data_IF_367134297629
#
_entry.id   IF_367134297629
#
_cell.length_a   1.000
_cell.length_b   1.000
_cell.length_c   1.000
_cell.angle_alpha   90.00
_cell.angle_beta   90.00
_cell.angle_gamma   90.00
#
_symmetry.space_group_name_H-M   'P 1'
#
loop_
_entity.id
_entity.type
_entity.pdbx_description
1 polymer ?
#
# COMPACT_ATOMS: atom_id res chain seq x y z
N UNK A 1 10.07 -17.02 -16.54
CA UNK A 1 9.09 -16.75 -17.65
C UNK A 1 8.83 -15.26 -17.24
N UNK A 2 8.94 -14.26 -17.90
CA UNK A 2 8.66 -13.07 -17.05
C UNK A 2 7.06 -12.28 -17.51
N UNK A 3 6.33 -13.07 -16.30
CA UNK A 3 4.91 -12.35 -16.49
C UNK A 3 4.86 -10.64 -16.52
N UNK A 4 3.92 -10.38 -17.52
CA UNK A 4 3.72 -8.99 -18.15
C UNK A 4 3.08 -8.67 -16.94
N UNK A 5 3.44 -7.01 -16.99
CA UNK A 5 3.18 -5.93 -15.59
C UNK A 5 1.99 -5.77 -15.63
N UNK A 6 0.71 -5.98 -16.49
CA UNK A 6 -0.49 -6.09 -16.70
C UNK A 6 -1.41 -7.42 -16.61
N UNK A 7 -2.57 -6.85 -15.73
CA UNK A 7 -3.83 -8.36 -15.71
C UNK A 7 -4.46 -7.30 -15.44
N UNK A 8 -5.65 -8.22 -16.28
CA UNK A 8 -6.84 -7.18 -16.46
C UNK A 8 -8.33 -8.08 -15.75
N UNK A 9 -8.95 -7.06 -15.10
CA UNK A 9 -9.79 -7.78 -13.48
C UNK A 9 -10.96 -8.23 -14.81
N UNK A 10 -11.47 -7.82 -15.77
CA UNK A 10 -12.67 -8.58 -16.92
C UNK A 10 -11.44 -8.81 -18.25
N UNK A 11 -11.23 -10.19 -18.02
CA UNK A 11 -10.69 -10.25 -19.78
C UNK A 11 -11.53 -10.44 -20.39
N UNK A 12 -12.83 -11.20 -20.36
CA UNK A 12 -13.80 -11.41 -21.33
C UNK A 12 -14.22 -10.35 -22.14
N UNK A 13 -13.99 -9.01 -21.74
CA UNK A 13 -14.54 -7.81 -22.19
C UNK A 13 -13.46 -7.21 -23.38
N UNK A 14 -12.27 -7.91 -23.47
CA UNK A 14 -11.14 -8.40 -24.38
C UNK A 14 -11.74 -9.21 -26.00
N UNK A 15 -12.32 -9.86 -25.91
CA UNK A 15 -13.52 -10.24 -26.65
C UNK A 15 -13.94 -9.28 -28.01
N UNK A 16 -14.41 -7.92 -26.75
CA UNK A 16 -15.02 -6.93 -27.99
C UNK A 16 -14.23 -6.48 -28.86
N UNK A 17 -12.69 -6.92 -28.84
CA UNK A 17 -11.94 -6.83 -29.65
C UNK A 17 -12.07 -7.14 -31.14
N UNK A 18 -12.46 -8.58 -30.48
CA UNK A 18 -12.92 -8.96 -32.06
C UNK A 18 -13.86 -8.52 -33.43
N UNK A 19 -14.96 -7.84 -32.36
CA UNK A 19 -16.13 -6.75 -32.92
C UNK A 19 -15.32 -5.85 -33.98
N UNK A 20 -13.99 -5.48 -33.65
CA UNK A 20 -13.58 -3.97 -34.55
C UNK A 20 -13.40 -4.49 -36.09
N UNK A 21 -12.97 -5.67 -36.42
CA UNK A 21 -12.90 -6.19 -38.09
C UNK A 21 -14.11 -6.12 -38.44
N UNK A 22 -15.61 -6.65 -37.82
CA UNK A 22 -16.62 -6.20 -38.24
C UNK A 22 -17.01 -4.90 -38.47
N UNK A 23 -16.72 -3.95 -37.60
CA UNK A 23 -17.73 -2.38 -37.36
C UNK A 23 -16.11 -1.95 -38.68
N UNK A 24 -14.63 -2.09 -38.61
CA UNK A 24 -14.17 -1.70 -39.99
C UNK A 24 -15.46 -2.10 -41.25
N UNK A 25 -15.35 -3.34 -41.84
CA UNK A 25 -16.31 -3.93 -42.59
C UNK A 25 -17.40 -2.62 -43.04
N UNK A 26 -18.42 -2.89 -41.80
CA UNK A 26 -19.62 -2.21 -41.87
C UNK A 26 -19.32 -0.64 -42.05
N UNK A 27 -18.03 -0.17 -41.67
CA UNK A 27 -18.11 1.06 -42.01
C UNK A 27 -17.19 1.66 -43.58
N UNK A 28 -17.49 0.63 -43.95
CA UNK A 28 -16.54 0.15 -45.72
C UNK A 28 -17.83 0.17 -46.80
N UNK A 29 -18.85 -0.10 -46.04
CA UNK A 29 -19.84 0.34 -46.96
C UNK A 29 -20.43 1.74 -47.07
N UNK A 30 -20.14 1.85 -48.35
CA UNK A 30 -20.08 3.29 -48.56
C UNK A 30 -21.81 3.75 -49.39
N UNK A 31 -22.67 4.69 -48.52
CA UNK A 31 -24.08 4.75 -48.74
C UNK A 31 -23.99 4.61 -50.85
N UNK A 32 -25.05 4.31 -50.64
CA UNK A 32 -25.47 4.44 -52.26
C UNK A 32 -25.55 5.89 -52.95
N UNK A 33 -24.93 5.94 -54.30
CA UNK A 33 -25.00 7.22 -55.12
C UNK A 33 -25.84 7.99 -55.03
N UNK A 34 -26.55 8.66 -54.99
CA UNK A 34 -27.26 9.82 -55.21
C UNK A 34 -27.83 9.48 -56.58
N UNK A 35 -29.02 9.40 -57.40
CA UNK A 35 -28.79 9.23 -58.40
C UNK A 35 -29.16 10.74 -58.89
N UNK A 36 -28.14 10.82 -59.58
CA UNK A 36 -28.25 12.24 -60.29
C UNK A 36 -29.51 12.30 -61.36
N UNK A 37 -30.51 13.08 -61.13
CA UNK A 37 -31.46 13.28 -62.11
C UNK A 37 -31.10 14.21 -62.54
N UNK A 38 -31.12 14.45 -64.31
CA UNK A 38 -30.06 15.34 -64.82
C UNK A 38 -31.61 16.47 -65.09
N UNK A 39 -31.67 17.67 -64.90
CA UNK A 39 -32.98 18.20 -64.78
C UNK A 39 -32.24 19.43 -65.54
N UNK A 40 -33.11 19.36 -67.19
CA UNK A 40 -32.29 20.51 -68.30
C UNK A 40 -32.10 21.86 -68.03
N UNK A 41 -32.81 22.51 -67.31
CA UNK A 41 -32.39 23.84 -67.19
C UNK A 41 -31.37 23.91 -66.35
N UNK A 42 -31.10 23.14 -65.47
CA UNK A 42 -29.77 23.48 -64.74
C UNK A 42 -28.26 23.73 -65.27
N UNK A 43 -28.13 22.95 -66.55
CA UNK A 43 -26.57 23.07 -67.52
C UNK A 43 -26.24 24.54 -67.64
N UNK A 44 -26.82 25.69 -67.25
CA UNK A 44 -26.63 26.89 -67.80
C UNK A 44 -25.94 27.45 -66.14
N UNK A 45 -26.67 26.94 -64.89
CA UNK A 45 -26.54 27.27 -63.56
C UNK A 45 -25.03 26.61 -63.81
N UNK A 46 -24.97 25.63 -63.80
CA UNK A 46 -23.65 24.49 -63.64
C UNK A 46 -22.39 24.95 -63.73
N UNK A 47 -22.26 25.83 -64.67
CA UNK A 47 -21.49 26.33 -65.11
C UNK A 47 -20.83 27.56 -64.08
N UNK A 48 -21.30 28.45 -63.29
CA UNK A 48 -21.42 29.26 -62.57
C UNK A 48 -20.75 28.81 -60.94
N UNK A 49 -21.52 27.52 -61.00
CA UNK A 49 -20.99 27.42 -59.42
C UNK A 49 -20.02 26.20 -59.37
N UNK A 50 -18.76 26.36 -58.79
CA UNK A 50 -17.64 25.62 -58.54
C UNK A 50 -18.61 24.25 -57.83
N UNK A 51 -18.16 23.26 -58.01
CA UNK A 51 -18.62 21.72 -57.95
C UNK A 51 -17.65 21.95 -56.81
N UNK A 52 -18.49 22.14 -55.16
CA UNK A 52 -17.97 21.81 -53.82
C UNK A 52 -17.95 19.99 -54.23
N UNK A 53 -16.80 19.30 -54.50
CA UNK A 53 -16.54 17.97 -54.29
C UNK A 53 -16.62 17.97 -53.29
N UNK A 54 -18.20 16.95 -52.72
CA UNK A 54 -18.06 16.68 -51.14
C UNK A 54 -17.55 15.63 -51.18
N UNK A 55 -16.44 15.13 -50.60
CA UNK A 55 -15.19 14.19 -50.74
C UNK A 55 -16.45 12.85 -50.32
N UNK A 56 -17.02 11.68 -51.34
CA UNK A 56 -17.93 10.47 -51.18
C UNK A 56 -16.80 9.50 -49.89
N UNK A 57 -15.81 9.47 -49.82
CA UNK A 57 -15.02 8.61 -49.06
C UNK A 57 -14.70 9.56 -47.83
N UNK A 58 -15.50 8.60 -46.83
CA UNK A 58 -14.83 9.44 -45.51
C UNK A 58 -12.87 9.23 -45.64
N UNK A 59 -12.11 9.65 -44.97
CA UNK A 59 -10.83 9.85 -45.43
C UNK A 59 -10.18 8.35 -43.91
N UNK A 60 -9.41 7.70 -44.91
CA UNK A 60 -8.91 6.73 -44.03
C UNK A 60 -8.37 6.78 -42.67
N UNK A 61 -7.90 7.46 -42.39
CA UNK A 61 -7.18 7.80 -41.41
C UNK A 61 -8.75 8.17 -40.02
N UNK A 62 -9.58 8.61 -40.42
CA UNK A 62 -10.85 8.72 -39.84
C UNK A 62 -11.54 7.71 -39.36
N UNK A 63 -11.44 6.78 -40.42
CA UNK A 63 -12.13 5.34 -39.79
C UNK A 63 -11.46 4.51 -38.86
N UNK A 64 -9.68 4.54 -38.99
CA UNK A 64 -8.45 4.48 -37.93
C UNK A 64 -8.56 4.81 -36.81
N UNK A 65 -8.66 6.75 -36.96
CA UNK A 65 -9.25 7.24 -35.35
C UNK A 65 -10.67 6.16 -34.39
N UNK A 66 -11.94 6.03 -35.21
CA UNK A 66 -13.20 5.68 -34.60
C UNK A 66 -12.30 4.29 -34.34
N UNK A 67 -11.55 3.42 -35.05
CA UNK A 67 -11.27 2.06 -34.39
C UNK A 67 -10.62 2.24 -33.30
N UNK A 68 -9.23 2.52 -33.26
CA UNK A 68 -8.73 3.32 -31.82
C UNK A 68 -9.38 4.32 -30.94
N UNK A 69 -10.39 4.37 -30.94
CA UNK A 69 -11.06 5.20 -29.93
C UNK A 69 -11.99 3.74 -29.73
N UNK A 70 -12.34 2.81 -30.85
CA UNK A 70 -13.26 1.54 -29.49
C UNK A 70 -12.86 0.75 -29.75
N UNK A 71 -11.40 0.60 -29.70
CA UNK A 71 -10.47 0.17 -28.97
C UNK A 71 -9.91 0.63 -27.86
N UNK A 72 -9.98 1.47 -27.62
CA UNK A 72 -9.26 2.21 -26.22
C UNK A 72 -10.46 1.99 -25.05
N UNK A 73 -11.51 2.75 -25.72
CA UNK A 73 -12.99 2.03 -24.62
C UNK A 73 -13.16 0.78 -24.21
N UNK A 74 -12.70 -0.69 -24.60
CA UNK A 74 -12.61 -1.83 -24.82
C UNK A 74 -11.45 -2.20 -24.24
N UNK A 75 -10.42 -1.89 -24.02
CA UNK A 75 -9.17 -1.93 -23.01
C UNK A 75 -9.60 -1.00 -21.85
N UNK A 76 -10.36 0.16 -21.66
CA UNK A 76 -10.27 0.78 -20.96
C UNK A 76 -11.82 0.36 -19.99
N UNK A 77 -12.50 -0.56 -20.10
CA UNK A 77 -13.49 -1.43 -19.54
C UNK A 77 -13.39 -2.44 -19.25
N UNK A 78 -11.89 -3.38 -20.03
CA UNK A 78 -11.25 -4.45 -19.45
C UNK A 78 -10.40 -4.36 -17.79
N UNK A 79 -10.83 -3.09 -17.76
CA UNK A 79 -9.53 -2.61 -16.83
C UNK A 79 -8.18 -2.82 -15.84
N UNK A 80 -7.35 -2.63 -16.72
CA UNK A 80 -5.77 -3.03 -16.92
C UNK A 80 -5.23 -2.77 -15.06
N UNK A 81 -5.00 -3.32 -14.40
CA UNK A 81 -4.33 -3.13 -13.67
C UNK A 81 -2.77 -3.50 -13.73
N UNK A 82 -1.92 -2.22 -13.80
CA UNK A 82 -0.72 -2.31 -13.56
C UNK A 82 0.40 -2.73 -12.57
N UNK A 83 1.01 -3.72 -12.26
CA UNK A 83 1.73 -4.48 -11.42
C UNK A 83 0.45 -4.85 -10.53
N UNK A 84 -0.27 -5.71 -10.52
CA UNK A 84 -1.13 -6.19 -9.63
C UNK A 84 -0.32 -7.32 -8.50
N UNK A 85 -0.59 -6.47 -7.32
CA UNK A 85 0.15 -6.73 -6.10
C UNK A 85 -0.52 -8.30 -5.77
N UNK A 86 -0.08 -9.38 -5.67
CA UNK A 86 -0.71 -10.60 -5.00
C UNK A 86 -1.29 -9.83 -3.95
N UNK A 87 -2.45 -9.61 -3.84
CA UNK A 87 -3.35 -9.10 -2.78
C UNK A 87 -4.27 -10.19 -2.23
N UNK A 88 -4.16 -11.21 -2.93
CA UNK A 88 -4.99 -12.39 -2.17
C UNK A 88 -4.20 -12.85 -1.13
N UNK A 89 -5.13 -13.81 -0.44
CA UNK A 89 -4.78 -14.62 0.56
C UNK A 89 -4.06 -15.80 -0.01
N UNK A 90 -3.12 -16.66 0.05
CA UNK A 90 -2.79 -17.63 0.03
C UNK A 90 -3.36 -18.84 0.56
N UNK A 91 -3.41 -20.10 -0.06
CA UNK A 91 -3.49 -21.54 0.97
C UNK A 91 -5.05 -21.40 1.32
N UNK A 92 -5.65 -22.59 2.06
CA UNK A 92 -6.50 -22.65 2.64
C UNK A 92 -6.86 -22.62 4.16
N UNK A 93 -6.17 -21.70 4.64
CA UNK A 93 -5.51 -21.95 6.03
C UNK A 93 -5.99 -20.17 6.73
N UNK A 94 -6.41 -20.04 8.14
CA UNK A 94 -6.33 -18.72 8.37
C UNK A 94 -5.32 -17.83 8.18
N UNK A 95 -5.73 -16.36 7.70
CA UNK A 95 -4.44 -15.18 7.90
C UNK A 95 -4.02 -15.35 9.09
N UNK A 96 -2.91 -15.14 9.51
CA UNK A 96 -2.10 -15.12 10.79
C UNK A 96 -1.79 -13.40 10.42
N UNK A 97 -1.59 -12.64 11.23
CA UNK A 97 -1.13 -11.02 11.12
C UNK A 97 -0.58 -10.97 12.56
N UNK A 98 1.24 -11.14 12.17
CA UNK A 98 2.00 -10.40 13.85
C UNK A 98 1.95 -9.03 13.21
N UNK A 99 2.16 -8.14 14.08
CA UNK A 99 1.73 -6.25 13.97
C UNK A 99 3.12 -5.86 14.83
N UNK A 100 3.79 -5.64 15.03
CA UNK A 100 4.70 -4.61 15.97
C UNK A 100 4.29 -3.64 15.86
N UNK A 101 3.98 -2.99 16.91
CA UNK A 101 3.10 -2.08 17.63
C UNK A 101 4.39 -1.51 19.02
N UNK A 102 5.69 -1.50 19.07
CA UNK A 102 6.84 -1.13 19.60
C UNK A 102 6.95 0.46 19.73
N UNK A 103 7.96 1.16 20.45
CA UNK A 103 8.16 2.02 20.45
C UNK A 103 8.73 2.44 18.62
N UNK A 104 9.35 1.86 18.13
CA UNK A 104 9.44 1.78 16.77
C UNK A 104 8.31 2.11 15.43
N UNK A 105 7.23 1.38 16.14
CA UNK A 105 6.20 1.65 14.69
C UNK A 105 5.53 3.25 14.98
N UNK A 106 5.67 3.64 16.27
CA UNK A 106 5.22 5.21 16.41
C UNK A 106 4.91 6.07 15.05
N UNK A 107 6.29 6.29 14.38
CA UNK A 107 6.46 6.79 13.09
C UNK A 107 5.68 6.65 11.73
N UNK A 108 5.19 5.25 12.00
CA UNK A 108 4.31 5.09 10.54
C UNK A 108 3.32 3.83 10.58
N UNK A 109 2.48 4.20 12.11
CA UNK A 109 1.94 3.57 12.27
C UNK A 109 0.47 3.56 11.73
N UNK A 110 0.32 4.57 11.30
CA UNK A 110 -1.25 4.48 10.62
C UNK A 110 -1.04 3.92 9.35
N UNK A 111 -0.03 3.74 8.44
CA UNK A 111 0.67 3.31 7.30
C UNK A 111 0.53 1.55 8.05
N UNK A 112 0.93 0.88 9.13
CA UNK A 112 0.68 -0.24 8.96
C UNK A 112 -0.59 -0.06 9.64
N UNK A 113 -1.60 0.00 9.96
CA UNK A 113 -3.07 0.09 10.37
C UNK A 113 -3.48 -0.04 8.93
N UNK A 114 -3.69 0.71 8.50
CA UNK A 114 -4.28 0.69 6.86
C UNK A 114 -3.46 -0.89 6.15
N UNK A 115 -2.06 -1.12 6.17
CA UNK A 115 -1.81 -2.69 5.55
C UNK A 115 -2.36 -3.27 6.55
N UNK A 116 -2.43 -3.66 7.63
CA UNK A 116 -3.74 -4.72 8.59
C UNK A 116 -4.92 -4.75 7.83
N UNK A 117 -5.49 -3.66 7.75
CA UNK A 117 -6.66 -3.66 7.67
C UNK A 117 -6.81 -4.37 5.75
N UNK A 118 -6.15 -3.44 5.03
CA UNK A 118 -5.96 -4.06 3.55
C UNK A 118 -6.03 -5.94 3.63
N UNK A 119 -5.03 -6.24 4.08
CA UNK A 119 -4.90 -8.01 4.62
C UNK A 119 -6.33 -8.28 5.23
N UNK A 120 -6.53 -8.06 6.04
CA UNK A 120 -8.08 -8.69 6.67
C UNK A 120 -9.28 -8.42 5.95
N UNK A 121 -9.45 -7.10 5.17
CA UNK A 121 -10.10 -7.28 3.70
C UNK A 121 -10.46 -8.24 2.85
N UNK A 122 -9.20 -8.62 2.63
CA UNK A 122 -8.61 -9.77 1.60
C UNK A 122 -9.13 -11.21 2.13
N UNK A 123 -8.54 -11.50 3.79
CA UNK A 123 -9.62 -12.63 4.20
C UNK A 123 -11.07 -12.91 4.54
N UNK A 124 -11.63 -11.33 4.67
CA UNK A 124 -12.89 -11.45 4.18
C UNK A 124 -13.44 -11.85 3.17
N UNK A 125 -12.83 -11.16 2.06
CA UNK A 125 -13.75 -11.46 0.57
C UNK A 125 -13.05 -13.11 0.31
N UNK A 126 -12.35 -14.04 1.42
CA UNK A 126 -11.77 -15.15 0.81
C UNK A 126 -12.42 -16.10 2.01
N UNK A 127 -12.97 -15.49 2.86
CA UNK A 127 -13.86 -16.09 3.96
C UNK A 127 -13.02 -16.80 5.01
N UNK A 128 -11.92 -16.03 4.83
CA UNK A 128 -11.29 -16.55 5.76
C UNK A 128 -10.81 -16.56 7.15
N UNK A 129 -10.93 -16.86 8.35
CA UNK A 129 -10.75 -16.46 9.59
C UNK A 129 -9.44 -16.02 9.78
N UNK A 130 -9.42 -14.65 10.99
CA UNK A 130 -8.21 -14.11 11.41
C UNK A 130 -7.70 -14.14 12.62
N UNK A 131 -6.26 -14.36 12.25
CA UNK A 131 -5.49 -14.43 13.99
C UNK A 131 -4.76 -13.15 14.27
N UNK A 132 -5.22 -12.31 14.62
CA UNK A 132 -3.59 -11.13 15.31
C UNK A 132 -3.26 -10.85 16.04
N UNK A 133 -2.05 -10.82 16.10
CA UNK A 133 -0.97 -10.56 17.82
C UNK A 133 -0.12 -9.49 17.54
N UNK A 134 -0.02 -8.55 18.47
CA UNK A 134 0.86 -7.37 18.63
C UNK A 134 1.85 -8.19 19.18
N UNK A 135 3.41 -7.22 18.96
CA UNK A 135 4.51 -7.52 19.65
C UNK A 135 5.01 -7.44 21.45
N UNK A 136 4.38 -5.86 21.19
CA UNK A 136 4.84 -5.46 22.25
C UNK A 136 3.38 -5.01 23.65
N UNK A 137 2.69 -6.15 22.98
CA UNK A 137 1.13 -6.24 24.05
C UNK A 137 1.67 -7.17 25.38
N UNK A 138 1.32 -7.28 26.75
CA UNK A 138 1.59 -8.62 27.60
C UNK A 138 0.99 -9.32 27.49
N UNK A 139 -0.17 -9.42 27.11
CA UNK A 139 -1.42 -10.83 26.42
C UNK A 139 -1.22 -10.73 25.22
N UNK A 140 -1.13 -12.19 24.50
CA UNK A 140 -1.16 -12.29 23.02
C UNK A 140 -1.86 -13.18 22.80
N UNK A 141 -3.55 -12.49 22.78
CA UNK A 141 -4.45 -13.26 22.08
C UNK A 141 -4.59 -13.58 20.74
N UNK A 142 -3.84 -14.31 20.20
CA UNK A 142 -3.59 -15.09 18.50
C UNK A 142 -5.22 -15.66 18.59
N UNK A 143 -5.77 -16.13 19.07
CA UNK A 143 -6.91 -16.90 18.59
C UNK A 143 -7.21 -16.71 17.06
N UNK A 144 -7.68 -17.86 16.34
CA UNK A 144 -8.09 -17.28 14.96
C UNK A 144 -9.81 -17.08 14.93
N UNK A 145 -10.25 -15.71 14.73
CA UNK A 145 -11.70 -15.13 14.93
C UNK A 145 -12.35 -14.46 13.48
N UNK A 146 -13.19 -14.18 13.58
CA UNK A 146 -13.90 -13.03 12.48
C UNK A 146 -12.89 -11.83 12.23
N UNK A 147 -13.27 -11.42 11.20
CA UNK A 147 -12.37 -10.46 10.12
C UNK A 147 -13.17 -9.25 11.15
N UNK A 148 -14.33 -8.96 11.74
CA UNK A 148 -14.74 -8.41 12.26
C UNK A 148 -14.11 -8.35 13.75
N UNK A 149 -13.72 -9.13 14.43
CA UNK A 149 -13.31 -9.31 15.77
C UNK A 149 -11.49 -8.60 15.72
N UNK A 150 -10.91 -8.83 14.54
CA UNK A 150 -9.49 -8.87 14.37
C UNK A 150 -9.46 -7.42 14.03
N UNK A 151 -10.40 -6.97 13.00
CA UNK A 151 -10.55 -5.09 13.06
C UNK A 151 -11.30 -4.85 14.39
N UNK A 152 -11.79 -4.65 14.79
CA UNK A 152 -11.75 -4.42 16.31
C UNK A 152 -10.55 -4.16 17.30
N UNK A 153 -10.13 -5.61 17.58
CA UNK A 153 -8.58 -5.36 18.02
C UNK A 153 -7.68 -4.30 17.43
N UNK A 154 -7.63 -4.47 15.99
CA UNK A 154 -6.48 -3.72 15.64
C UNK A 154 -6.78 -2.05 15.57
N UNK A 155 -8.34 -1.63 15.62
CA UNK A 155 -8.79 -0.27 15.88
C UNK A 155 -7.99 0.15 17.63
N UNK A 156 -8.25 -0.43 18.11
CA UNK A 156 -7.69 -0.62 20.13
C UNK A 156 -6.49 -0.40 20.03
N UNK A 157 -5.60 -0.92 18.81
CA UNK A 157 -4.55 -1.47 19.01
C UNK A 157 -3.81 -0.11 18.44
N UNK A 158 -2.00 0.26 19.63
CA UNK A 158 -1.51 1.69 19.85
C UNK A 158 -0.17 1.53 19.81
N UNK A 159 0.74 1.78 19.35
CA UNK A 159 2.08 2.11 20.05
C UNK A 159 2.63 2.09 21.17
N UNK A 160 3.27 1.29 21.74
CA UNK A 160 3.63 1.46 23.30
C UNK A 160 4.86 1.35 22.89
N UNK A 161 5.65 2.56 23.98
CA UNK A 161 6.94 2.54 24.94
C UNK A 161 7.62 1.43 25.06
N UNK A 162 7.74 -0.12 24.30
CA UNK A 162 8.32 -0.97 24.79
C UNK A 162 9.07 -1.40 23.88
N UNK A 163 9.94 -2.27 24.06
CA UNK A 163 10.54 -3.58 23.26
C UNK A 163 9.33 -4.44 22.50
N UNK A 164 9.25 -4.85 21.36
CA UNK A 164 8.71 -6.16 20.69
C UNK A 164 9.16 -7.29 21.86
N UNK A 165 8.17 -7.83 22.19
CA UNK A 165 8.61 -9.79 22.55
C UNK A 165 8.15 -10.53 21.23
N UNK A 166 8.92 -10.61 19.84
CA UNK A 166 8.69 -11.37 18.74
C UNK A 166 8.41 -12.78 19.59
N UNK A 167 9.70 -13.54 20.20
CA UNK A 167 9.34 -14.98 20.44
C UNK A 167 8.11 -15.45 21.19
N UNK A 168 7.78 -14.63 22.37
CA UNK A 168 6.85 -15.07 22.95
C UNK A 168 5.25 -14.64 22.00
N UNK A 169 5.37 -13.86 21.17
CA UNK A 169 4.42 -13.60 20.24
C UNK A 169 4.00 -14.57 19.37
N UNK A 170 5.39 -15.14 18.62
CA UNK A 170 5.60 -16.71 17.45
C UNK A 170 5.12 -17.90 18.59
N UNK A 171 5.65 -17.92 19.67
CA UNK A 171 4.88 -19.13 20.40
C UNK A 171 3.48 -19.31 21.14
N UNK A 172 2.98 -17.73 21.21
CA UNK A 172 1.20 -17.80 21.29
C UNK A 172 0.65 -18.16 20.41
N UNK A 173 0.98 -17.65 18.86
CA UNK A 173 0.09 -17.74 17.58
C UNK A 173 0.54 -19.27 17.04
N UNK A 174 1.67 -20.11 17.57
CA UNK A 174 1.86 -21.56 17.60
C UNK A 174 0.77 -22.25 18.45
N UNK A 175 0.72 -21.91 19.60
CA UNK A 175 -0.16 -22.39 20.59
C UNK A 175 -1.75 -22.14 19.79
N UNK A 176 -1.85 -20.54 19.83
CA UNK A 176 -3.43 -20.49 19.67
C UNK A 176 -3.97 -21.03 18.08
N UNK A 177 -2.77 -21.70 17.12
CA UNK A 177 -3.31 -21.99 16.03
C UNK A 177 -3.44 -23.97 16.41
N UNK A 178 -3.09 -24.23 17.32
CA UNK A 178 -3.08 -25.61 17.64
C UNK A 178 -3.12 -26.51 16.69
N UNK A 179 -1.79 -26.66 15.50
CA UNK A 179 -1.67 -27.39 14.33
C UNK A 179 -2.23 -27.33 13.29
N UNK A 180 -2.91 -26.30 12.95
CA UNK A 180 -3.85 -25.18 12.09
C UNK A 180 -2.67 -24.75 11.15
N UNK A 181 -2.42 -24.83 10.04
CA UNK A 181 -1.70 -24.57 9.02
C UNK A 181 -2.46 -23.04 8.65
N UNK A 182 -1.31 -22.29 8.62
CA UNK A 182 -1.83 -20.90 8.20
C UNK A 182 -2.32 -21.08 6.72
N UNK A 183 -3.01 -20.62 5.92
CA UNK A 183 -2.79 -19.98 4.58
C UNK A 183 -1.51 -18.80 4.35
N UNK A 184 -1.94 -17.41 5.14
CA UNK A 184 -0.91 -16.82 4.99
C UNK A 184 -0.92 -16.42 6.38
N UNK A 185 0.51 -16.19 6.22
CA UNK A 185 1.31 -15.58 7.39
C UNK A 185 2.11 -13.80 7.07
N UNK A 186 1.44 -13.02 7.76
CA UNK A 186 1.82 -11.55 7.46
C UNK A 186 2.71 -11.05 8.01
N UNK A 187 3.86 -10.85 8.48
CA UNK A 187 4.23 -9.82 9.93
C UNK A 187 4.57 -8.83 9.29
N UNK A 188 4.03 -7.47 9.82
CA UNK A 188 4.20 -6.22 9.79
C UNK A 188 5.31 -5.59 10.59
N UNK A 189 6.62 -5.70 10.17
CA UNK A 189 7.92 -5.01 11.17
C UNK A 189 8.15 -4.29 11.51
N UNK A 190 8.21 -3.55 12.34
CA UNK A 190 8.86 -1.99 12.64
C UNK A 190 10.21 -2.03 12.25
N UNK A 191 10.90 -2.84 11.29
CA UNK A 191 12.23 -2.90 11.09
C UNK A 191 13.26 -2.71 11.55
N UNK A 192 13.41 -3.02 13.17
CA UNK A 192 14.15 -2.52 14.20
C UNK A 192 14.97 -3.92 13.80
N UNK A 193 15.92 -4.75 14.06
CA UNK A 193 16.33 -5.64 13.89
C UNK A 193 16.84 -5.48 16.01
N UNK A 194 16.35 -6.99 16.06
CA UNK A 194 16.42 -7.83 17.44
C UNK A 194 17.10 -9.33 17.48
N UNK A 195 18.19 -9.36 18.50
CA UNK A 195 18.59 -10.21 18.96
C UNK A 195 18.04 -11.82 18.73
N UNK A 196 16.43 -11.55 19.05
CA UNK A 196 15.48 -12.55 19.02
C UNK A 196 14.98 -12.98 17.88
N UNK A 197 15.12 -12.12 16.89
CA UNK A 197 14.20 -11.95 15.18
C UNK A 197 14.52 -13.47 14.62
N UNK A 198 15.82 -13.82 14.59
CA UNK A 198 16.17 -15.11 13.99
C UNK A 198 14.98 -16.51 14.55
N UNK A 199 15.42 -16.60 16.25
CA UNK A 199 14.54 -17.56 16.78
C UNK A 199 12.81 -17.50 16.75
N UNK A 200 12.32 -15.90 16.35
CA UNK A 200 10.64 -15.98 16.23
C UNK A 200 10.54 -16.03 14.71
N UNK A 201 11.08 -15.63 13.85
CA UNK A 201 10.97 -16.08 12.27
C UNK A 201 10.98 -17.85 12.08
N UNK A 202 12.15 -17.99 12.93
CA UNK A 202 12.16 -19.79 13.02
C UNK A 202 10.85 -20.38 13.46
N UNK A 203 10.30 -19.76 14.68
CA UNK A 203 8.99 -20.98 15.10
C UNK A 203 7.39 -20.14 14.59
N UNK A 204 7.95 -19.10 13.69
CA UNK A 204 6.60 -19.02 12.72
C UNK A 204 6.90 -19.37 11.17
N UNK A 205 8.15 -19.66 10.68
CA UNK A 205 7.93 -20.33 9.18
C UNK A 205 8.01 -22.01 9.26
N UNK A 206 8.26 -22.55 10.75
CA UNK A 206 7.80 -23.82 11.43
C UNK A 206 6.19 -24.25 11.19
N UNK A 207 5.96 -23.55 11.37
CA UNK A 207 4.15 -23.26 10.89
C UNK A 207 3.80 -23.45 9.36
N UNK A 208 4.48 -24.00 8.37
CA UNK A 208 4.42 -24.27 6.78
C UNK A 208 3.23 -23.00 6.06
N UNK A 209 3.72 -21.98 6.69
CA UNK A 209 2.27 -21.29 5.71
C UNK A 209 2.67 -21.36 4.02
N UNK A 210 1.43 -21.45 3.31
CA UNK A 210 1.09 -21.32 2.02
C UNK A 210 1.86 -20.10 1.87
N UNK A 211 2.03 -19.37 2.49
CA UNK A 211 2.52 -17.76 2.20
C UNK A 211 3.04 -17.03 3.18
N UNK A 212 4.53 -16.89 3.50
CA UNK A 212 4.95 -15.57 4.54
C UNK A 212 5.72 -14.34 3.92
N UNK A 213 4.62 -13.52 4.38
CA UNK A 213 5.40 -12.11 4.15
C UNK A 213 5.62 -11.52 4.88
N UNK A 214 6.85 -10.84 4.81
CA UNK A 214 7.59 -9.46 5.74
C UNK A 214 6.91 -8.31 5.00
N UNK A 215 6.49 -7.12 5.62
CA UNK A 215 6.04 -5.96 5.26
C UNK A 215 6.77 -4.72 6.38
N UNK A 216 7.84 -4.59 5.55
CA UNK A 216 8.57 -3.47 6.43
C UNK A 216 8.48 -1.98 6.26
N UNK A 217 8.18 -1.12 6.93
CA UNK A 217 8.62 0.31 6.87
C UNK A 217 10.13 0.53 5.91
N UNK A 218 9.86 1.91 5.78
CA UNK A 218 11.40 2.62 5.05
C UNK A 218 12.88 2.47 6.02
N UNK A 219 12.09 2.63 7.47
CA UNK A 219 13.03 2.92 8.51
C UNK A 219 13.78 4.27 8.85
N UNK A 220 13.28 5.46 8.16
CA UNK A 220 13.50 6.20 7.60
C UNK A 220 12.99 7.40 8.82
N UNK A 221 12.15 7.24 9.57
CA UNK A 221 11.63 8.15 10.69
C UNK A 221 12.19 7.03 12.17
N UNK A 222 12.80 6.40 11.87
CA UNK A 222 13.06 5.65 13.35
C UNK A 222 14.22 6.70 13.84
N UNK A 223 13.80 7.12 15.13
CA UNK A 223 14.88 7.50 15.95
C UNK A 223 14.51 7.34 17.66
N UNK A 224 15.46 7.38 18.41
CA UNK A 224 15.11 6.70 19.64
C UNK A 224 16.40 7.87 20.86
N UNK A 225 15.97 8.04 21.93
CA UNK A 225 16.46 8.47 22.97
C UNK A 225 17.26 7.39 23.59
N UNK A 226 18.66 7.56 23.39
CA UNK A 226 19.49 6.80 24.09
C UNK A 226 20.17 7.14 25.29
N UNK A 227 20.14 8.32 25.73
CA UNK A 227 19.95 8.83 26.82
C UNK A 227 19.91 10.40 27.42
N UNK A 228 19.65 10.61 28.83
CA UNK A 228 19.17 12.18 29.11
C UNK A 228 20.45 12.32 30.45
N UNK A 229 20.99 13.06 30.38
CA UNK A 229 21.71 14.03 31.55
C UNK A 229 20.91 15.46 32.35
N UNK A 230 21.25 14.81 33.67
CA UNK A 230 20.02 16.33 33.95
C UNK A 230 21.36 17.19 34.70
N UNK A 231 21.75 18.53 34.05
CA UNK A 231 23.04 19.32 34.10
C UNK A 231 22.33 20.82 34.82
N UNK A 232 23.01 21.51 35.35
CA UNK A 232 22.75 22.55 36.50
C UNK A 232 22.12 23.49 35.36
N UNK A 233 21.86 23.89 34.27
CA UNK A 233 21.74 24.92 33.44
C UNK A 233 20.50 24.40 32.42
N UNK A 234 20.54 22.88 32.10
CA UNK A 234 19.72 22.42 30.90
C UNK A 234 19.93 20.95 31.29
N UNK A 235 19.04 20.37 30.65
CA UNK A 235 19.00 18.76 30.30
C UNK A 235 19.48 18.50 28.72
N UNK A 236 20.76 17.60 28.98
CA UNK A 236 20.91 16.95 27.60
C UNK A 236 20.55 15.71 27.44
N UNK A 237 19.85 15.59 25.80
CA UNK A 237 19.50 14.67 25.98
C UNK A 237 19.99 13.78 24.48
N UNK A 238 20.42 12.40 24.41
CA UNK A 238 20.94 11.63 23.99
C UNK A 238 19.92 11.30 22.55
N UNK A 239 20.29 11.05 21.33
CA UNK A 239 19.37 10.80 20.49
C UNK A 239 20.32 9.79 19.03
N UNK A 240 19.77 8.78 19.04
CA UNK A 240 20.36 7.89 17.94
C UNK A 240 19.22 7.75 16.82
N UNK A 241 19.57 7.39 15.60
CA UNK A 241 18.56 7.42 14.54
C UNK A 241 19.32 6.09 13.35
N UNK A 242 18.00 5.69 12.79
CA UNK A 242 18.71 4.51 11.69
C UNK A 242 18.81 4.89 10.67
N UNK A 243 18.40 5.86 10.32
CA UNK A 243 18.65 6.26 8.50
C UNK A 243 19.58 7.33 8.49
N UNK A 244 21.04 7.47 7.87
CA UNK A 244 21.57 8.55 7.87
C UNK A 244 21.77 9.26 6.89
N UNK A 245 20.90 8.78 5.92
CA UNK A 245 21.34 9.29 4.15
C UNK A 245 21.16 10.51 3.91
N UNK A 246 20.12 11.49 4.78
CA UNK A 246 20.05 12.58 5.18
C UNK A 246 20.19 13.15 6.29
N UNK A 247 20.07 14.80 6.14
CA UNK A 247 20.59 15.61 7.32
C UNK A 247 18.92 15.61 8.19
N UNK A 248 18.70 15.23 9.20
CA UNK A 248 17.25 15.58 9.93
C UNK A 248 17.34 16.84 10.90
N UNK A 249 15.91 17.08 11.15
CA UNK A 249 15.90 17.63 12.54
C UNK A 249 15.06 17.03 13.25
N UNK A 250 14.92 16.87 14.67
CA UNK A 250 13.85 16.05 15.21
C UNK A 250 13.66 16.89 16.44
N UNK A 251 12.77 17.36 17.38
CA UNK A 251 12.28 17.84 18.43
C UNK A 251 11.86 16.67 18.75
N UNK A 252 12.48 17.24 20.10
CA UNK A 252 12.84 16.62 21.68
C UNK A 252 11.58 17.65 22.88
N UNK A 253 10.62 17.02 23.30
CA UNK A 253 9.56 17.31 24.36
C UNK A 253 9.76 16.67 25.45
N UNK A 254 10.42 17.98 26.65
CA UNK A 254 9.91 17.34 27.76
C UNK A 254 8.55 17.54 28.03
N UNK A 255 8.01 16.57 28.53
CA UNK A 255 6.34 16.34 28.92
C UNK A 255 6.30 15.86 30.67
N UNK A 256 5.24 16.67 31.10
CA UNK A 256 4.90 16.76 32.28
C UNK A 256 4.38 14.52 32.51
N UNK A 257 3.63 14.69 33.25
CA UNK A 257 2.82 12.84 33.73
C UNK A 257 1.71 13.18 32.99
N UNK A 258 1.25 14.34 32.42
CA UNK A 258 -0.58 14.61 32.02
C UNK A 258 0.11 14.74 30.96
N UNK A 259 1.03 14.41 30.11
CA UNK A 259 1.58 14.73 28.41
C UNK A 259 1.16 15.93 28.22
N UNK A 260 1.43 17.29 29.36
CA UNK A 260 1.64 18.72 28.45
C UNK A 260 3.12 19.01 28.34
N UNK A 261 3.51 19.49 27.21
CA UNK A 261 4.93 19.60 27.04
C UNK A 261 5.49 21.05 28.07
N UNK A 262 6.21 20.73 28.46
CA UNK A 262 6.94 21.82 29.84
C UNK A 262 7.89 22.51 28.61
N UNK A 263 9.10 22.01 28.10
CA UNK A 263 9.94 22.74 27.57
C UNK A 263 10.32 21.68 25.95
N UNK A 264 10.95 22.28 25.07
CA UNK A 264 11.73 21.54 23.75
C UNK A 264 12.83 21.84 23.68
N UNK A 265 13.42 20.78 23.06
CA UNK A 265 14.87 21.26 22.15
C UNK A 265 14.81 20.66 20.97
N UNK A 266 15.83 20.85 19.98
CA UNK A 266 16.03 20.71 18.54
C UNK A 266 17.69 20.04 18.51
N UNK A 267 17.09 18.78 18.44
CA UNK A 267 18.33 17.60 17.70
C UNK A 267 18.74 17.88 16.19
N UNK A 268 19.89 18.13 15.90
CA UNK A 268 19.93 18.49 14.40
C UNK A 268 21.06 17.14 13.93
N UNK A 269 20.83 16.11 13.14
CA UNK A 269 21.67 15.16 12.44
C UNK A 269 22.73 16.28 11.37
N UNK A 270 23.47 15.33 11.22
CA UNK A 270 24.07 16.00 9.62
C UNK A 270 23.82 14.61 9.25
N UNK A 271 24.25 14.64 7.93
CA UNK A 271 24.50 13.81 6.61
C UNK A 271 25.50 13.19 7.33
N UNK A 272 24.87 11.47 7.39
CA UNK A 272 25.83 10.34 7.48
C UNK A 272 26.18 10.08 9.21
N UNK A 273 25.46 11.05 9.82
CA UNK A 273 25.78 11.20 11.22
C UNK A 273 24.56 10.14 11.82
N UNK A 274 24.64 9.20 12.74
CA UNK A 274 23.93 8.23 13.50
C UNK A 274 23.16 8.78 14.87
N UNK A 275 24.06 9.66 15.57
CA UNK A 275 23.99 9.93 16.85
C UNK A 275 24.29 11.67 17.15
N UNK A 276 23.64 12.23 17.70
CA UNK A 276 23.43 13.42 18.08
C UNK A 276 22.54 14.14 20.17
N UNK A 277 22.87 14.96 20.60
CA UNK A 277 22.44 15.48 21.61
C UNK A 277 21.62 16.99 21.30
N UNK A 278 20.76 17.03 22.16
CA UNK A 278 19.41 17.78 22.25
C UNK A 278 19.68 18.32 23.54
N UNK A 279 20.03 20.13 23.61
CA UNK A 279 19.79 20.44 24.76
C UNK A 279 18.36 20.94 25.29
N UNK A 280 17.47 20.83 26.57
CA UNK A 280 16.26 21.13 26.25
C UNK A 280 16.33 22.07 28.31
N UNK A 281 15.98 22.92 27.38
CA UNK A 281 15.98 24.34 28.58
C UNK A 281 14.68 24.19 29.70
N UNK A 282 14.92 23.13 30.63
CA UNK A 282 13.67 23.20 31.51
C UNK A 282 13.96 23.80 32.76
N UNK A 283 13.15 24.24 33.64
CA UNK A 283 12.96 25.29 34.68
C UNK A 283 13.54 23.93 35.70
N UNK A 284 14.67 24.27 36.41
CA UNK A 284 14.81 23.04 37.13
C UNK A 284 13.94 22.39 38.43
N UNK A 285 13.23 23.13 39.07
CA UNK A 285 11.96 22.41 39.39
C UNK A 285 11.05 21.33 38.68
N UNK A 286 11.03 21.31 37.18
CA UNK A 286 10.29 20.76 36.66
C UNK A 286 11.32 20.07 36.01
N UNK A 287 12.25 19.42 36.42
CA UNK A 287 13.31 18.53 35.90
C UNK A 287 13.61 17.01 36.71
N UNK A 288 12.55 17.09 37.76
CA UNK A 288 12.80 15.42 39.21
C UNK A 288 11.54 15.14 38.51
#
# INVERSE_FOLDING_TARGET
>A
MSALPFVFTSPYILFGLLALPAIWWLLRLTPPRPKAEVFPPLKILATVLKREETPSKSPWWLTLLRMALAAAVILALADPVVNPRNSGIAGSGPLVLVVDNSWASAPDWERRVATAEALIGDAERAERPVAIAFTADAEHDAVPGTTAVALEKLAAAKPKPLVPDRVRTAEAITEALNGTTPGTLAYIADGVQTAQDESALKTLASLSPAEFRIVSGDGKAIAAITGATNNADAMSVSLSRLDTAEAARLTVNAQDSQGRILANGIATFARGQAETTATVEAPFELRN
#
